data_IF_382732850323
#
_entry.id   IF_382732850323
#
_cell.length_a   1.000
_cell.length_b   1.000
_cell.length_c   1.000
_cell.angle_alpha   90.00
_cell.angle_beta   90.00
_cell.angle_gamma   90.00
#
_symmetry.space_group_name_H-M   'P 1'
#
loop_
_entity.id
_entity.type
_entity.pdbx_description
1 polymer ?
#
# COMPACT_ATOMS: atom_id res chain seq x y z
N UNK A 1 10.27 -3.40 -10.95
CA UNK A 1 9.88 -3.78 -9.46
C UNK A 1 9.99 -4.86 -8.50
N UNK A 2 9.99 -6.18 -9.47
CA UNK A 2 9.81 -7.13 -8.33
C UNK A 2 11.31 -8.00 -8.37
N UNK A 3 12.04 -7.91 -9.66
CA UNK A 3 13.21 -8.95 -9.53
C UNK A 3 14.10 -8.32 -8.14
N UNK A 4 14.44 -7.09 -7.93
CA UNK A 4 15.05 -6.41 -6.62
C UNK A 4 14.58 -7.18 -5.78
N UNK A 5 13.19 -7.44 -5.15
CA UNK A 5 12.70 -7.96 -3.75
C UNK A 5 12.92 -9.14 -3.79
N UNK A 6 12.93 -9.96 -5.15
CA UNK A 6 13.30 -11.82 -4.79
C UNK A 6 14.46 -11.66 -4.73
N UNK A 7 15.41 -11.02 -5.20
CA UNK A 7 17.26 -10.95 -4.87
C UNK A 7 16.89 -10.73 -3.38
N UNK A 8 16.48 -9.72 -2.87
CA UNK A 8 16.39 -9.75 -1.19
C UNK A 8 16.01 -10.36 -0.88
N UNK A 9 15.52 -11.60 -1.12
CA UNK A 9 14.79 -13.22 0.08
C UNK A 9 13.56 -12.31 0.63
N UNK A 10 13.03 -11.48 -0.37
CA UNK A 10 11.79 -10.82 0.24
C UNK A 10 10.59 -11.88 -0.50
N UNK A 11 9.62 -12.66 -0.51
CA UNK A 11 8.49 -13.46 -0.75
C UNK A 11 7.50 -12.37 -1.43
N UNK A 12 7.37 -12.63 -2.95
CA UNK A 12 6.73 -12.01 -4.06
C UNK A 12 5.50 -12.50 -4.47
N UNK A 13 3.98 -11.88 -3.94
CA UNK A 13 3.30 -12.45 -4.51
C UNK A 13 2.18 -11.55 -5.15
N UNK A 14 2.05 -11.86 -6.57
CA UNK A 14 0.64 -10.73 -7.08
C UNK A 14 -0.72 -11.75 -7.14
N UNK A 15 -1.44 -10.57 -7.02
CA UNK A 15 -3.09 -11.07 -7.32
C UNK A 15 -3.86 -10.46 -8.06
N UNK A 16 -3.72 -10.77 -9.43
CA UNK A 16 -4.40 -10.50 -10.34
C UNK A 16 -5.96 -10.35 -9.90
N UNK A 17 -6.43 -9.40 -10.46
CA UNK A 17 -8.44 -9.09 -10.12
C UNK A 17 -8.52 -9.33 -11.48
N UNK A 18 -8.75 -10.04 -12.19
CA UNK A 18 -8.75 -10.30 -13.59
C UNK A 18 -8.69 -9.52 -14.77
N UNK A 19 -7.33 -8.73 -15.36
CA UNK A 19 -6.78 -8.29 -16.24
C UNK A 19 -6.82 -9.36 -17.42
N UNK A 20 -6.88 -8.24 -18.52
CA UNK A 20 -7.22 -8.87 -19.98
C UNK A 20 -5.38 -8.24 -20.28
N UNK A 21 -5.33 -7.98 -19.72
CA UNK A 21 -3.96 -7.30 -20.82
C UNK A 21 -2.42 -7.75 -21.03
N UNK A 22 -2.10 -9.38 -20.55
CA UNK A 22 -1.36 -10.06 -20.04
C UNK A 22 -0.14 -9.76 -19.03
N UNK A 23 -0.73 -9.43 -17.79
CA UNK A 23 -0.42 -8.42 -16.67
C UNK A 23 -0.04 -10.06 -15.89
N UNK A 24 -0.68 -11.17 -15.86
CA UNK A 24 -0.68 -12.55 -15.41
C UNK A 24 0.66 -13.28 -15.51
N UNK A 25 0.55 -13.36 -16.92
CA UNK A 25 2.15 -13.63 -17.85
C UNK A 25 3.23 -13.00 -17.57
N UNK A 26 3.10 -11.75 -17.32
CA UNK A 26 4.40 -10.80 -17.68
C UNK A 26 4.71 -11.33 -16.07
N UNK A 27 3.74 -10.97 -15.07
CA UNK A 27 4.69 -11.57 -13.40
C UNK A 27 4.85 -13.03 -13.62
N UNK A 28 4.90 -13.70 -14.00
CA UNK A 28 4.95 -15.67 -14.20
C UNK A 28 6.39 -15.68 -13.83
N UNK A 29 7.07 -15.52 -13.52
CA UNK A 29 8.55 -15.94 -13.39
C UNK A 29 9.32 -14.59 -12.56
N UNK A 30 8.42 -13.52 -12.18
CA UNK A 30 8.92 -12.09 -11.46
C UNK A 30 8.41 -12.26 -10.24
N UNK A 31 7.59 -13.27 -9.82
CA UNK A 31 6.73 -13.29 -8.49
C UNK A 31 6.74 -14.77 -7.98
N UNK A 32 6.98 -14.65 -6.84
CA UNK A 32 7.25 -16.79 -5.89
C UNK A 32 5.50 -17.67 -6.32
N UNK A 33 4.41 -16.21 -6.27
CA UNK A 33 3.49 -16.94 -6.91
C UNK A 33 2.44 -15.56 -7.48
N UNK A 34 1.63 -16.31 -8.41
CA UNK A 34 0.59 -15.59 -9.00
C UNK A 34 -0.88 -15.97 -8.64
N UNK A 35 -1.41 -15.50 -8.59
CA UNK A 35 -3.27 -15.87 -7.89
C UNK A 35 -3.81 -14.60 -8.83
N UNK A 36 -4.96 -15.71 -9.08
CA UNK A 36 -6.45 -14.91 -9.23
C UNK A 36 -7.55 -14.67 -8.28
N UNK A 37 -8.17 -13.43 -8.05
CA UNK A 37 -8.83 -12.85 -7.13
C UNK A 37 -9.57 -12.06 -7.67
N UNK A 38 -11.18 -12.06 -7.04
CA UNK A 38 -11.99 -11.15 -7.32
C UNK A 38 -11.52 -9.89 -7.56
N UNK A 39 -12.08 -9.06 -8.29
CA UNK A 39 -11.88 -7.61 -8.04
C UNK A 39 -12.11 -7.04 -6.72
N UNK A 40 -11.00 -6.04 -7.10
CA UNK A 40 -11.38 -5.09 -5.56
C UNK A 40 -9.99 -5.72 -4.84
N UNK A 41 -9.70 -4.32 -4.26
CA UNK A 41 -8.36 -3.71 -3.42
C UNK A 41 -7.92 -5.09 -2.06
N UNK A 42 -9.54 -5.02 -1.46
CA UNK A 42 -9.18 -5.79 0.34
C UNK A 42 -9.18 -7.10 -0.22
N UNK A 43 -9.79 -7.31 -1.27
CA UNK A 43 -10.14 -8.73 -1.67
C UNK A 43 -8.89 -9.41 -2.20
N UNK A 44 -8.22 -8.74 -3.03
CA UNK A 44 -6.69 -9.10 -3.78
C UNK A 44 -5.44 -8.97 -2.57
N UNK A 45 -5.39 -7.90 -1.69
CA UNK A 45 -4.52 -8.03 -0.80
C UNK A 45 -5.05 -9.24 0.29
N UNK A 46 -6.26 -9.04 0.40
CA UNK A 46 -6.42 -10.44 1.63
C UNK A 46 -6.03 -11.45 0.75
N UNK A 47 -6.08 -11.69 -0.33
CA UNK A 47 -5.99 -13.20 -0.95
C UNK A 47 -4.86 -13.63 -1.31
N UNK A 48 -3.89 -12.44 -1.52
CA UNK A 48 -2.27 -12.21 -0.68
C UNK A 48 -1.18 -12.77 0.35
N UNK A 49 -2.28 -11.61 0.85
CA UNK A 49 -1.54 -12.14 2.60
C UNK A 49 -2.07 -13.74 3.24
N UNK A 50 -3.13 -14.46 2.81
CA UNK A 50 -3.42 -15.62 3.09
C UNK A 50 -2.49 -16.45 2.81
N UNK A 51 -1.91 -16.63 1.32
CA UNK A 51 -0.97 -17.11 0.44
C UNK A 51 0.61 -16.52 1.11
N UNK A 52 0.68 -15.86 2.05
CA UNK A 52 1.63 -15.00 2.41
C UNK A 52 2.24 -16.25 3.32
N UNK A 53 3.92 -16.51 3.58
CA UNK A 53 4.44 -17.54 4.43
C UNK A 53 5.21 -16.69 5.58
N UNK A 54 5.69 -15.38 4.92
CA UNK A 54 6.74 -14.17 6.30
C UNK A 54 5.91 -13.82 6.80
N UNK A 55 6.38 -13.34 8.17
CA UNK A 55 6.28 -12.80 9.30
C UNK A 55 5.57 -11.67 9.32
N UNK A 56 6.63 -10.64 8.24
CA UNK A 56 5.31 -9.38 8.02
C UNK A 56 5.14 -9.34 6.44
N UNK A 57 4.17 -8.81 6.25
CA UNK A 57 3.20 -8.14 5.32
C UNK A 57 3.67 -6.88 4.76
N UNK A 58 3.99 -6.94 3.54
CA UNK A 58 3.90 -5.51 2.98
C UNK A 58 3.12 -5.56 1.92
N UNK A 59 2.37 -4.24 1.64
CA UNK A 59 0.99 -4.72 0.93
C UNK A 59 1.88 -3.09 -0.26
N UNK A 60 1.83 -3.50 -1.40
CA UNK A 60 2.49 -2.82 -2.67
C UNK A 60 1.67 -2.38 -3.77
N UNK A 61 1.14 -1.07 -4.46
CA UNK A 61 0.64 -1.13 -5.41
C UNK A 61 1.53 -0.99 -6.73
N UNK A 62 0.89 -2.27 -7.55
CA UNK A 62 1.59 -2.22 -9.19
C UNK A 62 2.16 -1.55 -9.64
N UNK A 63 1.69 0.33 -9.53
CA UNK A 63 2.30 1.22 -10.04
C UNK A 63 3.60 1.58 -9.21
N UNK A 64 4.07 1.25 -7.85
CA UNK A 64 4.45 1.92 -6.96
C UNK A 64 6.05 1.02 -6.91
N UNK A 65 7.06 1.46 -6.68
CA UNK A 65 8.39 1.15 -6.56
C UNK A 65 8.82 1.08 -5.25
N UNK A 66 9.50 0.84 -4.60
CA UNK A 66 10.39 0.29 -3.03
C UNK A 66 11.42 1.41 -3.19
N UNK A 67 11.88 1.87 -2.37
CA UNK A 67 13.65 2.43 -2.07
C UNK A 67 14.16 1.18 -2.08
N UNK A 68 15.72 1.59 -2.06
CA UNK A 68 16.52 0.31 -2.09
C UNK A 68 16.58 0.24 -0.32
N UNK A 69 17.17 -1.37 -0.04
CA UNK A 69 16.87 -1.45 1.52
C UNK A 69 15.77 -1.59 2.19
N UNK A 70 14.49 -1.22 1.21
CA UNK A 70 13.40 -1.10 2.03
C UNK A 70 12.60 -2.50 3.02
N UNK A 71 13.31 -3.62 2.54
CA UNK A 71 13.14 -4.92 2.97
C UNK A 71 13.92 -4.93 4.78
N UNK A 72 14.63 -4.21 4.80
CA UNK A 72 15.55 -4.62 5.80
C UNK A 72 14.82 -3.40 7.14
N UNK A 73 14.72 -2.16 6.31
CA UNK A 73 14.35 -1.01 7.10
C UNK A 73 12.82 -1.44 7.99
N UNK A 74 11.87 -1.87 6.78
CA UNK A 74 10.54 -2.90 7.22
C UNK A 74 11.13 -3.82 8.83
N UNK A 75 11.76 -4.77 8.09
CA UNK A 75 12.07 -5.89 9.46
C UNK A 75 12.65 -4.87 10.52
N UNK A 76 13.51 -4.03 10.27
CA UNK A 76 14.16 -3.66 12.02
C UNK A 76 13.09 -2.49 12.35
N UNK A 77 11.98 -1.88 12.00
CA UNK A 77 11.00 -1.02 11.83
C UNK A 77 9.85 -1.81 12.85
N UNK A 78 9.57 -3.36 12.52
CA UNK A 78 8.94 -4.26 13.28
C UNK A 78 9.40 -4.65 14.55
N UNK A 79 10.42 -4.75 14.48
CA UNK A 79 11.20 -5.23 16.12
C UNK A 79 9.97 -4.00 17.08
N UNK A 80 10.14 -2.97 17.21
CA UNK A 80 9.82 -1.84 18.08
C UNK A 80 8.07 -1.25 17.74
N UNK A 81 7.38 -1.81 16.66
CA UNK A 81 6.25 -1.41 16.09
C UNK A 81 5.39 -2.86 15.00
N UNK A 82 4.48 -3.10 15.82
CA UNK A 82 3.59 -3.90 15.16
C UNK A 82 3.26 -3.57 13.62
N UNK A 83 3.03 -2.54 13.18
CA UNK A 83 2.86 -2.35 11.81
C UNK A 83 3.97 -0.76 11.53
N UNK A 84 3.39 0.09 10.10
CA UNK A 84 3.93 1.00 9.89
C UNK A 84 3.57 0.91 8.27
N UNK A 85 4.08 2.66 8.13
CA UNK A 85 4.14 2.55 6.52
C UNK A 85 5.44 3.34 6.00
N UNK A 86 5.40 3.77 4.77
CA UNK A 86 6.86 4.33 4.27
C UNK A 86 6.31 5.82 3.18
N UNK A 87 7.05 6.53 3.09
CA UNK A 87 6.92 7.92 2.85
C UNK A 87 6.25 7.59 1.11
N UNK A 88 5.59 8.32 0.80
CA UNK A 88 4.80 8.66 -0.82
C UNK A 88 5.92 9.73 -1.65
N UNK A 89 6.77 9.62 -2.56
CA UNK A 89 6.87 10.01 -3.99
C UNK A 89 6.14 10.12 -4.91
N UNK A 90 5.63 11.15 -5.08
CA UNK A 90 5.04 11.02 -6.61
C UNK A 90 5.14 11.51 -8.10
N UNK A 91 5.87 10.51 -8.72
CA UNK A 91 6.67 11.11 -9.91
C UNK A 91 5.63 11.25 -11.07
N UNK A 92 6.15 12.61 -11.27
CA UNK A 92 5.52 12.95 -13.24
C UNK A 92 5.28 14.10 -12.88
N UNK A 93 5.00 15.10 -14.30
CA UNK A 93 5.23 16.09 -14.71
C UNK A 93 4.45 17.36 -13.87
N UNK A 94 3.75 17.31 -12.93
CA UNK A 94 3.10 18.07 -12.11
C UNK A 94 3.50 18.64 -11.30
N UNK A 95 4.32 20.35 -11.08
CA UNK A 95 4.77 20.84 -10.44
C UNK A 95 3.90 21.01 -8.96
N UNK A 96 2.90 20.61 -8.45
CA UNK A 96 2.19 20.70 -7.42
C UNK A 96 2.06 19.06 -7.08
N UNK A 97 2.72 18.20 -7.66
CA UNK A 97 2.75 16.76 -7.33
C UNK A 97 3.87 16.82 -5.94
N UNK A 98 5.17 17.06 -5.70
CA UNK A 98 5.63 17.34 -4.67
C UNK A 98 5.07 17.73 -2.92
N UNK A 99 4.20 18.83 -3.43
CA UNK A 99 3.55 19.81 -2.59
C UNK A 99 2.41 18.67 -2.14
N UNK A 100 1.56 17.82 -3.00
CA UNK A 100 0.88 16.97 -3.08
C UNK A 100 1.40 15.62 -1.88
N UNK A 101 2.70 15.34 -2.36
CA UNK A 101 3.31 13.98 -1.23
C UNK A 101 3.72 14.52 -0.38
N UNK A 102 4.18 15.78 -0.38
CA UNK A 102 4.30 16.39 1.02
C UNK A 102 3.35 16.36 2.26
N UNK A 103 2.07 16.83 1.49
CA UNK A 103 0.88 16.65 2.63
C UNK A 103 0.34 15.79 2.97
N UNK A 104 0.39 14.37 2.09
CA UNK A 104 -0.05 13.42 2.58
C UNK A 104 0.80 12.56 3.22
N UNK A 105 1.95 12.76 3.21
CA UNK A 105 2.97 12.50 4.40
C UNK A 105 2.81 13.11 5.48
N UNK A 106 2.88 14.40 5.69
CA UNK A 106 2.28 15.07 7.11
C UNK A 106 0.96 14.35 7.21
N UNK A 107 0.00 14.67 7.13
CA UNK A 107 -0.99 14.21 7.59
C UNK A 107 -1.21 12.52 8.11
N UNK A 108 -0.25 11.68 7.09
CA UNK A 108 -0.34 10.19 7.52
C UNK A 108 0.59 10.59 8.84
N UNK A 109 1.68 11.11 8.96
CA UNK A 109 2.39 11.37 10.43
C UNK A 109 1.27 11.56 11.66
N UNK A 110 0.65 12.63 11.36
CA UNK A 110 -0.43 12.76 12.45
C UNK A 110 -1.22 12.32 12.77
N UNK A 111 -1.92 11.89 11.75
CA UNK A 111 -3.04 11.12 12.06
C UNK A 111 -3.10 9.56 12.63
N UNK A 112 -1.60 8.72 11.77
CA UNK A 112 -1.29 7.65 12.29
C UNK A 112 -2.13 6.85 11.20
N UNK A 113 -2.97 7.36 10.04
CA UNK A 113 -3.85 6.81 8.62
C UNK A 113 -2.98 6.75 7.63
N UNK A 114 -2.41 5.63 7.50
CA UNK A 114 -1.85 5.20 5.84
C UNK A 114 -2.67 5.04 4.84
N UNK A 115 -2.75 5.37 3.55
CA UNK A 115 -3.36 5.25 2.46
C UNK A 115 -2.60 3.74 1.55
N UNK A 116 -3.13 3.66 0.55
CA UNK A 116 -2.29 2.39 0.03
C UNK A 116 -1.18 2.92 -0.60
N UNK A 117 -1.59 4.08 -1.90
CA UNK A 117 0.19 4.98 -2.10
C UNK A 117 1.76 4.37 -1.13
N UNK A 118 0.96 4.08 0.26
CA UNK A 118 2.27 4.28 1.58
C UNK A 118 2.79 2.98 1.41
N UNK A 119 2.37 2.15 0.97
CA UNK A 119 3.31 0.58 1.23
C UNK A 119 3.33 0.28 2.65
N UNK A 120 1.76 0.05 3.31
CA UNK A 120 1.30 -0.43 4.19
C UNK A 120 2.71 -1.46 4.99
N UNK A 121 2.92 -1.69 5.53
CA UNK A 121 3.43 -2.75 6.37
C UNK A 121 2.87 -2.80 7.86
N UNK A 122 2.95 -4.63 8.08
CA UNK A 122 2.29 -5.15 9.53
C UNK A 122 2.55 -6.14 9.41
N UNK A 123 3.20 -7.09 11.22
CA UNK A 123 3.39 -8.06 11.34
C UNK A 123 1.81 -8.77 10.92
N UNK A 124 1.97 -10.20 10.60
CA UNK A 124 1.38 -11.62 9.83
C UNK A 124 0.27 -11.87 11.13
N UNK A 125 0.96 -11.91 12.31
CA UNK A 125 0.32 -12.16 13.37
C UNK A 125 -0.89 -11.51 13.87
N UNK A 126 -0.77 -10.31 13.64
CA UNK A 126 -0.99 -9.17 14.06
C UNK A 126 -2.66 -8.40 12.67
N UNK A 127 -2.00 -9.10 11.27
CA UNK A 127 -3.03 -8.91 9.99
C UNK A 127 -4.12 -10.40 10.57
N UNK A 128 -3.48 -11.21 10.58
CA UNK A 128 -4.57 -12.24 10.82
C UNK A 128 -5.32 -12.03 11.92
N UNK A 129 -4.74 -11.64 13.02
CA UNK A 129 -5.93 -11.31 14.57
C UNK A 129 -6.90 -10.06 14.22
N UNK A 130 -6.95 -9.52 12.99
CA UNK A 130 -7.81 -8.53 13.00
C UNK A 130 -8.67 -8.94 12.28
N UNK A 131 -8.58 -9.91 11.26
CA UNK A 131 -8.90 -10.24 10.38
C UNK A 131 -8.80 -9.42 9.05
N UNK A 132 -7.70 -9.00 8.86
CA UNK A 132 -7.11 -8.34 7.48
C UNK A 132 -7.97 -7.24 6.79
N UNK A 133 -8.09 -6.84 5.33
CA UNK A 133 -8.73 -5.71 5.21
C UNK A 133 -10.39 -5.92 5.47
N UNK A 134 -10.89 -5.24 5.54
CA UNK A 134 -12.39 -5.18 5.05
C UNK A 134 -12.57 -4.83 3.81
N UNK A 135 -13.65 -5.90 3.52
CA UNK A 135 -14.05 -5.94 2.13
C UNK A 135 -15.10 -4.77 1.40
N UNK A 136 -14.28 -3.33 1.59
CA UNK A 136 -15.20 -2.00 1.22
C UNK A 136 -14.72 -1.68 -0.23
N UNK A 137 -15.54 -1.33 -1.02
CA UNK A 137 -15.12 -0.55 -2.32
C UNK A 137 -14.13 0.73 -2.09
N UNK A 138 -14.35 1.41 -1.24
CA UNK A 138 -12.88 2.03 -1.42
C UNK A 138 -12.96 2.54 0.37
N UNK A 139 -11.08 2.70 0.73
CA UNK A 139 -11.39 3.29 1.91
C UNK A 139 -11.22 2.16 3.05
N UNK A 140 -10.45 1.24 2.31
CA UNK A 140 -10.10 -0.48 2.91
C UNK A 140 -9.02 0.17 3.74
N UNK A 141 -7.87 1.30 3.02
CA UNK A 141 -6.72 1.58 4.03
C UNK A 141 -6.41 2.21 4.81
N UNK A 142 -8.03 3.26 4.84
CA UNK A 142 -7.96 4.30 6.28
C UNK A 142 -8.95 3.11 7.33
N UNK A 143 -9.54 2.06 6.73
CA UNK A 143 -10.04 1.14 8.04
C UNK A 143 -9.38 0.76 8.92
N UNK A 144 -8.20 -0.21 7.84
CA UNK A 144 -7.20 -1.03 8.34
C UNK A 144 -6.44 -0.33 9.16
N UNK A 145 -5.99 1.26 8.88
CA UNK A 145 -5.50 1.69 9.57
C UNK A 145 -6.04 2.09 11.12
N UNK A 146 -7.10 2.37 10.72
CA UNK A 146 -7.58 2.67 12.17
C UNK A 146 -8.08 1.51 12.96
N UNK A 147 -7.83 -0.09 12.46
CA UNK A 147 -8.21 -1.32 13.15
C UNK A 147 -6.81 -1.70 14.09
N UNK A 148 -5.47 -1.20 13.40
CA UNK A 148 -3.87 -1.17 13.44
C UNK A 148 -4.07 0.16 15.00
N UNK A 149 -3.90 0.89 14.61
CA UNK A 149 -3.86 2.03 15.76
C UNK A 149 -4.64 1.56 16.89
N UNK A 150 -5.42 0.54 17.18
CA UNK A 150 -5.62 0.02 18.03
C UNK A 150 -4.73 -0.83 19.00
N UNK A 151 -3.38 -1.10 18.44
CA UNK A 151 -2.37 -1.89 18.56
C UNK A 151 -1.21 -1.53 18.65
N UNK A 152 -0.79 -0.17 18.65
CA UNK A 152 -0.08 0.81 18.65
C UNK A 152 0.12 1.98 17.49
N UNK A 153 0.59 2.98 17.97
CA UNK A 153 1.19 4.01 16.64
C UNK A 153 2.13 3.02 15.59
N UNK A 154 2.24 3.62 14.00
CA UNK A 154 3.00 3.42 13.11
C UNK A 154 4.09 3.97 13.13
N UNK A 155 4.91 2.81 12.88
CA UNK A 155 6.08 3.11 12.27
C UNK A 155 6.22 4.00 10.98
N UNK A 156 7.11 5.16 11.27
CA UNK A 156 6.92 6.57 9.48
C UNK A 156 8.36 6.39 9.54
N UNK A 157 8.27 5.09 8.32
CA UNK A 157 9.82 5.35 7.93
C UNK A 157 10.07 6.87 6.67
N UNK A 158 10.76 7.05 6.84
CA UNK A 158 10.94 8.51 5.93
C UNK A 158 11.90 8.52 4.92
N UNK A 159 12.37 7.26 4.43
CA UNK A 159 12.39 6.65 3.24
C UNK A 159 11.26 6.85 2.24
N UNK A 160 11.04 7.26 0.87
CA UNK A 160 9.86 7.22 0.07
C UNK A 160 9.71 6.07 -1.01
N UNK A 161 8.60 5.19 -0.97
CA UNK A 161 7.91 4.77 -2.31
C UNK A 161 8.00 5.97 -3.65
N UNK A 162 8.15 5.41 -4.57
CA UNK A 162 7.63 5.84 -6.01
C UNK A 162 6.60 5.22 -6.49
N UNK A 163 5.64 5.94 -6.43
CA UNK A 163 4.49 5.50 -7.15
C UNK A 163 4.13 6.53 -8.40
N UNK A 164 3.41 6.34 -9.13
CA UNK A 164 2.96 6.93 -10.93
C UNK A 164 1.96 8.10 -10.81
N UNK A 165 1.69 9.48 -11.21
CA UNK A 165 1.41 10.42 -11.13
C UNK A 165 0.29 10.47 -12.16
N UNK A 166 0.21 8.59 -13.06
CA UNK A 166 -1.42 8.34 -14.16
C UNK A 166 -2.09 9.02 -13.73
N UNK A 167 -2.68 8.83 -12.12
CA UNK A 167 -3.91 9.68 -11.74
C UNK A 167 -4.22 10.60 -11.69
N UNK A 168 -3.17 11.73 -11.11
CA UNK A 168 -2.97 12.82 -10.87
C UNK A 168 -3.55 13.51 -12.41
N UNK A 169 -2.51 12.68 -13.51
CA UNK A 169 -2.46 13.73 -14.93
C UNK A 169 -3.64 13.53 -15.60
N UNK A 170 -4.18 12.23 -15.54
CA UNK A 170 -5.36 12.17 -16.24
C UNK A 170 -6.79 12.99 -15.75
N UNK A 171 -6.35 12.62 -14.79
CA UNK A 171 -7.96 13.67 -13.95
C UNK A 171 -8.06 15.02 -13.54
N UNK A 172 -6.65 14.81 -13.38
CA UNK A 172 -6.61 16.95 -13.20
C UNK A 172 -6.17 16.76 -11.04
N UNK A 173 -5.00 17.57 -11.38
CA UNK A 173 -5.01 17.55 -9.46
C UNK A 173 -5.67 17.95 -8.64
N UNK A 174 -6.33 18.87 -8.91
CA UNK A 174 -7.58 19.73 -8.24
C UNK A 174 -8.92 19.12 -7.94
N UNK A 175 -9.06 18.51 -9.25
CA UNK A 175 -10.36 17.38 -9.22
C UNK A 175 -10.28 16.22 -8.49
N UNK A 176 -9.10 15.44 -8.57
CA UNK A 176 -8.53 14.12 -7.76
C UNK A 176 -8.55 14.61 -6.05
N UNK A 177 -8.04 15.79 -5.91
CA UNK A 177 -7.84 16.14 -4.18
C UNK A 177 -9.09 16.69 -3.89
N UNK A 178 -9.66 17.02 -4.31
CA UNK A 178 -11.66 17.36 -4.11
C UNK A 178 -12.32 16.07 -4.19
N UNK A 179 -12.48 15.25 -5.20
CA UNK A 179 -12.97 14.32 -4.76
C UNK A 179 -12.25 12.96 -4.24
N UNK A 180 -11.49 13.05 -3.46
CA UNK A 180 -10.74 12.90 -2.58
C UNK A 180 -11.24 12.78 -1.21
N UNK A 181 -11.59 14.37 -0.97
CA UNK A 181 -12.04 15.19 0.07
C UNK A 181 -13.90 14.66 0.28
N UNK A 182 -14.10 14.79 -0.67
CA UNK A 182 -15.68 14.25 -0.85
C UNK A 182 -16.04 12.59 -0.39
N UNK A 183 -15.08 11.60 -1.11
CA UNK A 183 -15.14 10.60 -0.71
C UNK A 183 -14.98 10.25 0.74
N UNK A 184 -14.32 10.98 1.05
CA UNK A 184 -13.21 10.82 3.05
C UNK A 184 -14.73 11.30 3.79
N UNK A 185 -15.14 13.12 3.58
CA UNK A 185 -15.84 13.23 4.34
C UNK A 185 -17.33 12.47 4.26
N UNK A 186 -18.00 11.63 2.79
CA UNK A 186 -18.82 10.51 3.01
C UNK A 186 -19.01 8.87 3.87
N UNK A 187 -17.03 8.69 3.75
CA UNK A 187 -16.42 7.87 4.77
C UNK A 187 -17.01 7.78 6.12
N UNK A 188 -16.71 9.55 6.78
CA UNK A 188 -16.80 9.56 8.17
C UNK A 188 -18.21 9.77 8.92
N UNK A 189 -18.85 10.65 7.76
CA UNK A 189 -19.85 11.18 7.91
C UNK A 189 -21.35 11.19 7.42
N UNK A 190 -21.40 9.77 6.46
CA UNK A 190 -22.21 9.19 5.84
C UNK A 190 -22.86 7.58 6.49
#
# INVERSE_FOLDING_TARGET
>A
ALAPLRAAGVEVIVVDGGSRDGTSERCAGLADAVLAAPRGRARQMNAGARAARGEALLFLHADTTLPPGAPALIASALQDHAWGRVEVRIEGHGRVLPLVAALMNARSRFTGIATGDQALFVRHDLFRQIGGFPDLPLMEDIAMSRALKQHGPPACLKERVTTSARRWERNGVWRTIFLMWRLRAAYFFG
#
